data_IF_448924756922
#
_entry.id   IF_448924756922
#
_cell.length_a   1.000
_cell.length_b   1.000
_cell.length_c   1.000
_cell.angle_alpha   90.00
_cell.angle_beta   90.00
_cell.angle_gamma   90.00
#
_symmetry.space_group_name_H-M   'P 1'
#
loop_
_entity.id
_entity.type
_entity.pdbx_description
1 polymer ?
#
# COMPACT_ATOMS: atom_id res chain seq x y z
N UNK A 1 -9.28 -3.26 9.00
CA UNK A 1 -9.61 -2.65 7.71
C UNK A 1 -8.56 -2.10 6.77
N UNK A 2 -8.12 -2.56 5.75
CA UNK A 2 -6.99 -2.37 4.22
C UNK A 2 -7.51 -1.15 3.57
N UNK A 3 -8.25 0.28 4.18
CA UNK A 3 -8.53 0.82 3.16
C UNK A 3 -7.04 1.14 2.76
N UNK A 4 -7.02 2.45 1.90
CA UNK A 4 -5.64 3.52 1.28
C UNK A 4 -5.07 4.39 2.58
N UNK A 5 -6.12 4.60 2.99
CA UNK A 5 -5.09 5.14 4.07
C UNK A 5 -4.13 4.39 5.48
N UNK A 6 -5.27 2.80 5.74
CA UNK A 6 -4.70 1.96 6.65
C UNK A 6 -3.51 1.38 5.79
N UNK A 7 -3.35 1.42 4.31
CA UNK A 7 -2.25 0.68 3.95
C UNK A 7 -1.18 2.02 4.48
N UNK A 8 -0.95 3.61 3.85
CA UNK A 8 -0.35 4.07 3.83
C UNK A 8 0.57 4.08 5.85
N UNK A 9 -0.84 4.17 6.64
CA UNK A 9 -0.17 4.55 8.24
C UNK A 9 0.40 3.19 8.76
N UNK A 10 0.20 1.53 7.99
CA UNK A 10 0.89 0.69 7.95
C UNK A 10 2.51 0.56 7.80
N UNK A 11 2.49 1.22 6.41
CA UNK A 11 3.80 1.50 5.88
C UNK A 11 4.68 2.35 6.75
N UNK A 12 3.85 3.50 7.18
CA UNK A 12 4.53 4.15 8.15
C UNK A 12 5.03 4.26 8.88
N UNK A 13 4.14 3.08 10.21
CA UNK A 13 4.81 2.38 11.00
C UNK A 13 5.97 1.36 10.98
N UNK A 14 5.62 0.60 9.65
CA UNK A 14 6.62 -0.68 9.60
C UNK A 14 8.43 0.55 9.08
N UNK A 15 8.22 1.24 8.56
CA UNK A 15 8.86 2.30 8.21
C UNK A 15 10.07 2.89 9.23
N UNK A 16 9.03 3.54 10.38
CA UNK A 16 9.46 3.96 11.73
C UNK A 16 10.55 2.76 12.57
N UNK A 17 9.76 1.94 12.84
CA UNK A 17 10.20 0.72 13.18
C UNK A 17 11.70 0.20 12.79
N UNK A 18 11.44 -0.22 11.43
CA UNK A 18 12.95 -0.19 10.83
C UNK A 18 13.72 0.44 10.95
N UNK A 19 13.36 1.84 10.55
CA UNK A 19 14.39 3.37 10.49
C UNK A 19 14.64 4.02 12.17
N UNK A 20 14.46 3.26 13.31
CA UNK A 20 14.00 3.25 14.33
C UNK A 20 15.30 2.29 15.06
N UNK A 21 15.56 0.98 14.53
CA UNK A 21 16.90 0.07 15.14
C UNK A 21 17.85 0.43 14.06
N UNK A 22 17.99 0.56 12.94
CA UNK A 22 18.83 0.75 11.83
C UNK A 22 19.40 1.92 12.25
N UNK A 23 18.68 3.38 12.90
CA UNK A 23 19.29 4.72 13.30
C UNK A 23 20.43 4.37 14.72
N UNK A 24 19.73 3.05 15.33
CA UNK A 24 19.60 3.23 16.79
C UNK A 24 21.39 2.48 16.94
N UNK A 25 21.52 1.54 15.74
CA UNK A 25 22.71 0.92 16.04
C UNK A 25 23.76 1.56 15.45
N UNK A 26 23.13 2.28 14.14
CA UNK A 26 24.84 3.82 13.19
C UNK A 26 24.49 4.57 14.48
N UNK A 27 23.87 5.40 14.95
CA UNK A 27 23.66 6.08 16.01
C UNK A 27 25.17 5.92 17.24
N UNK A 28 24.42 4.53 17.71
CA UNK A 28 25.84 4.15 18.43
C UNK A 28 27.31 3.84 18.23
N UNK A 29 27.24 3.57 17.40
CA UNK A 29 28.80 3.21 16.02
C UNK A 29 29.23 4.89 16.18
N UNK A 30 28.73 5.48 15.66
CA UNK A 30 29.18 7.05 15.39
C UNK A 30 29.38 7.76 16.58
N UNK A 31 28.00 7.53 17.68
CA UNK A 31 28.65 8.34 19.02
C UNK A 31 29.89 7.55 19.70
N UNK A 32 30.31 6.42 19.63
CA UNK A 32 31.80 5.86 20.44
C UNK A 32 33.02 6.18 19.62
N UNK A 33 33.38 6.47 17.88
CA UNK A 33 33.90 6.75 17.26
C UNK A 33 34.20 8.40 17.44
N UNK A 34 33.03 9.02 17.49
CA UNK A 34 32.93 10.56 17.88
C UNK A 34 33.64 11.07 18.91
N UNK A 35 33.28 10.03 20.20
CA UNK A 35 34.44 10.01 21.17
C UNK A 35 35.72 9.98 21.48
N UNK A 36 36.07 8.61 20.67
CA UNK A 36 37.86 8.13 20.82
C UNK A 36 38.01 9.35 19.68
N UNK A 37 37.25 9.92 18.71
CA UNK A 37 38.14 11.24 18.29
C UNK A 37 38.47 11.84 18.53
N UNK A 38 37.42 12.99 19.25
CA UNK A 38 37.44 14.50 19.95
C UNK A 38 38.36 14.05 21.31
N UNK A 39 38.21 12.95 22.11
CA UNK A 39 39.02 12.73 23.61
C UNK A 39 39.95 11.77 23.53
N UNK A 40 40.70 11.37 21.95
CA UNK A 40 41.85 10.60 22.03
C UNK A 40 41.92 8.94 22.91
N UNK A 41 40.24 8.94 23.95
CA UNK A 41 40.25 7.83 24.50
C UNK A 41 38.85 6.66 24.41
N UNK A 42 39.06 5.58 24.96
CA UNK A 42 38.04 4.79 24.61
C UNK A 42 37.21 4.70 25.88
N UNK A 43 37.75 5.52 27.36
CA UNK A 43 36.71 5.32 28.35
C UNK A 43 36.01 6.39 28.17
N UNK A 44 34.56 6.47 28.51
CA UNK A 44 33.07 7.01 28.08
C UNK A 44 32.85 6.58 26.83
N UNK A 45 32.99 5.57 25.86
CA UNK A 45 32.70 5.86 25.06
C UNK A 45 31.19 5.41 25.18
N UNK A 46 31.09 4.10 25.97
CA UNK A 46 30.03 3.81 25.64
C UNK A 46 28.82 4.44 26.07
N UNK A 47 29.15 5.79 26.53
CA UNK A 47 27.66 6.43 27.61
C UNK A 47 27.99 7.38 26.16
N UNK A 48 28.79 7.72 25.25
CA UNK A 48 28.73 8.28 23.97
C UNK A 48 28.04 7.21 23.12
N UNK A 49 28.32 5.86 23.04
CA UNK A 49 27.43 5.70 22.32
C UNK A 49 25.66 5.17 22.32
N UNK A 50 25.26 4.95 23.62
CA UNK A 50 24.61 5.20 24.32
C UNK A 50 23.49 6.48 23.89
N UNK A 51 24.06 7.41 23.95
CA UNK A 51 23.79 9.05 23.54
C UNK A 51 23.54 8.94 22.20
N UNK A 52 24.74 8.33 21.48
CA UNK A 52 24.23 8.66 20.09
C UNK A 52 22.84 7.47 19.35
N UNK A 53 22.58 6.35 20.15
CA UNK A 53 21.90 5.04 20.01
C UNK A 53 20.42 6.05 19.83
N UNK A 54 19.98 7.01 21.14
CA UNK A 54 19.38 7.19 21.30
C UNK A 54 18.57 8.26 20.44
N UNK A 55 19.46 9.16 19.85
CA UNK A 55 19.44 9.93 18.73
C UNK A 55 19.30 9.43 17.46
N UNK A 56 20.10 8.45 17.11
CA UNK A 56 20.03 7.46 16.16
C UNK A 56 18.66 7.00 15.60
N UNK A 57 18.18 6.31 17.08
CA UNK A 57 16.92 5.64 17.17
C UNK A 57 15.23 6.68 16.47
N UNK A 58 15.64 7.91 17.27
CA UNK A 58 14.32 8.66 16.87
C UNK A 58 14.86 9.37 15.50
N UNK A 59 15.89 10.21 14.75
CA UNK A 59 15.98 10.38 13.85
C UNK A 59 15.85 9.17 12.31
N UNK A 60 16.47 8.23 12.73
CA UNK A 60 15.64 6.85 11.88
C UNK A 60 14.28 6.63 12.28
N UNK A 61 13.66 6.68 12.88
CA UNK A 61 12.13 6.59 13.32
C UNK A 61 11.67 7.64 12.37
N UNK A 62 11.91 8.88 12.42
CA UNK A 62 10.86 9.88 11.89
C UNK A 62 11.38 9.36 10.26
N UNK A 63 12.98 9.19 9.40
CA UNK A 63 12.69 9.10 8.16
C UNK A 63 12.16 7.93 7.85
N UNK A 64 12.40 6.90 8.96
CA UNK A 64 11.71 5.34 8.21
C UNK A 64 10.27 5.58 8.02
N UNK A 65 9.32 6.32 9.15
CA UNK A 65 8.23 6.59 9.03
C UNK A 65 7.55 7.29 7.46
N UNK A 66 8.37 8.42 7.23
CA UNK A 66 8.17 9.16 5.89
C UNK A 66 8.40 8.37 4.95
N UNK A 67 9.93 7.52 5.00
CA UNK A 67 10.19 6.84 3.20
C UNK A 67 8.73 5.77 3.22
N UNK A 68 8.44 4.73 4.66
CA UNK A 68 7.40 4.00 4.54
C UNK A 68 6.02 4.43 3.83
N UNK A 69 5.76 5.73 4.63
CA UNK A 69 4.30 6.20 4.08
C UNK A 69 4.05 6.67 2.72
N UNK A 70 5.36 7.08 1.74
CA UNK A 70 5.80 7.84 0.93
C UNK A 70 5.44 6.14 -0.03
N UNK A 71 6.37 5.34 0.05
CA UNK A 71 6.47 3.66 -0.62
C UNK A 71 5.13 3.54 -0.89
N UNK A 72 4.05 3.39 0.63
CA UNK A 72 2.63 2.84 0.86
C UNK A 72 2.02 3.73 -0.47
N UNK A 73 2.21 5.05 -0.61
CA UNK A 73 1.40 5.92 -1.40
C UNK A 73 1.29 5.62 -2.37
N UNK A 74 2.63 5.65 -3.03
CA UNK A 74 3.31 5.22 -4.06
C UNK A 74 2.66 3.86 -4.84
N UNK A 75 2.32 2.65 -3.86
CA UNK A 75 2.01 1.61 -4.01
C UNK A 75 0.54 1.90 -4.53
N UNK A 76 -0.85 2.48 -3.27
CA UNK A 76 -1.68 2.92 -3.42
C UNK A 76 -2.24 3.43 -4.80
N UNK A 77 -1.35 4.61 -5.16
CA UNK A 77 -1.19 5.48 -6.34
C UNK A 77 -0.99 4.79 -7.84
N UNK A 78 -0.70 3.67 -7.64
CA UNK A 78 -0.22 2.74 -9.06
C UNK A 78 -1.43 1.61 -8.85
N UNK A 79 -2.08 0.88 -7.39
CA UNK A 79 -3.47 0.30 -7.89
C UNK A 79 -4.64 1.02 -8.05
N UNK A 80 -5.03 2.54 -7.58
CA UNK A 80 -5.71 3.30 -8.51
C UNK A 80 -5.63 3.73 -9.98
N UNK A 81 -4.43 3.08 -10.74
CA UNK A 81 -4.38 3.94 -11.99
C UNK A 81 -5.32 2.61 -12.74
N UNK A 82 -5.31 1.54 -12.11
CA UNK A 82 -6.37 -0.08 -12.75
C UNK A 82 -7.45 0.62 -12.99
N UNK A 83 -7.75 1.25 -12.08
CA UNK A 83 -9.28 1.41 -12.07
C UNK A 83 -10.05 2.48 -12.65
N UNK A 84 -11.21 2.43 -13.33
CA UNK A 84 -11.92 3.47 -14.06
C UNK A 84 -12.33 4.20 -13.27
N UNK A 85 -12.34 5.89 -13.72
CA UNK A 85 -12.96 6.76 -12.37
C UNK A 85 -14.63 6.44 -12.32
N UNK A 86 -15.07 6.30 -13.19
CA UNK A 86 -16.55 5.82 -13.90
C UNK A 86 -17.62 6.60 -13.30
N UNK A 87 -17.97 7.15 -12.26
CA UNK A 87 -19.25 7.93 -12.18
C UNK A 87 -18.21 8.88 -10.79
N UNK A 88 -17.50 8.59 -10.33
CA UNK A 88 -16.32 9.05 -9.16
C UNK A 88 -15.77 10.14 -10.12
N UNK A 89 -15.02 11.17 -8.88
CA UNK A 89 -14.09 12.14 -9.70
C UNK A 89 -12.97 11.91 -9.54
N UNK A 90 -12.54 10.55 -9.21
CA UNK A 90 -11.27 9.76 -9.48
C UNK A 90 -11.29 8.62 -9.32
N UNK A 91 -10.15 7.62 -10.14
CA UNK A 91 -9.93 6.48 -10.13
C UNK A 91 -10.08 5.56 -8.58
N UNK A 92 -8.71 6.91 -8.08
CA UNK A 92 -8.39 6.67 -6.19
C UNK A 92 -10.15 6.26 -5.96
N UNK A 93 -11.18 7.45 -5.77
CA UNK A 93 -12.25 7.20 -5.11
C UNK A 93 -13.11 5.92 -5.69
N UNK A 94 -13.47 5.80 -6.81
CA UNK A 94 -13.43 4.28 -7.23
C UNK A 94 -12.98 2.91 -6.70
N UNK A 95 -12.07 3.18 -6.62
CA UNK A 95 -11.51 1.60 -5.96
C UNK A 95 -11.40 1.97 -4.56
N UNK A 96 -11.47 2.61 -3.67
CA UNK A 96 -11.97 2.67 -2.28
C UNK A 96 -13.19 2.46 -2.25
N UNK A 97 -14.18 3.25 -3.09
CA UNK A 97 -15.78 2.75 -2.71
C UNK A 97 -15.82 1.49 -3.16
N UNK A 98 -15.33 0.72 -4.07
CA UNK A 98 -15.64 -0.61 -4.46
C UNK A 98 -14.90 -1.85 -3.47
N UNK A 99 -13.90 -1.27 -3.03
CA UNK A 99 -12.98 -1.79 -1.70
C UNK A 99 -13.94 -1.77 -1.03
N UNK A 100 -14.68 -1.30 -0.60
CA UNK A 100 -15.27 -0.58 1.00
C UNK A 100 -17.24 -1.32 1.06
N UNK A 101 -17.30 -1.29 0.01
CA UNK A 101 -19.20 -2.23 -0.46
C UNK A 101 -18.74 -3.73 -0.77
N UNK A 102 -17.22 -3.83 -1.49
CA UNK A 102 -17.46 -5.96 -1.65
C UNK A 102 -16.39 -6.22 -0.94
N UNK A 103 -15.26 -5.83 0.17
CA UNK A 103 -14.65 -6.49 0.86
C UNK A 103 -15.13 -5.99 2.35
N UNK A 104 -15.13 -4.61 2.99
CA UNK A 104 -15.39 -3.98 4.86
C UNK A 104 -16.45 -4.59 4.81
N UNK A 105 -17.73 -3.89 3.63
CA UNK A 105 -19.23 -3.96 4.21
C UNK A 105 -19.48 -5.65 4.01
N UNK A 106 -19.21 -6.50 3.50
CA UNK A 106 -19.23 -7.96 3.48
C UNK A 106 -18.65 -8.60 4.29
N UNK A 107 -17.59 -8.22 5.07
CA UNK A 107 -17.21 -8.70 6.05
C UNK A 107 -15.94 -9.84 6.06
N UNK A 108 -15.27 -9.40 4.64
CA UNK A 108 -14.31 -10.60 4.04
C UNK A 108 -13.04 -10.54 4.50
N UNK A 109 -12.24 -11.57 4.80
CA UNK A 109 -10.95 -11.24 5.07
C UNK A 109 -9.95 -11.73 3.49
N UNK A 110 -10.65 -12.07 2.67
CA UNK A 110 -9.73 -11.95 0.83
C UNK A 110 -9.88 -10.59 0.68
N UNK A 111 -8.68 -10.70 -0.14
CA UNK A 111 -8.84 -8.50 -0.58
C UNK A 111 -8.27 -7.74 0.43
N UNK A 112 -7.97 -8.45 1.83
CA UNK A 112 -7.45 -7.66 3.09
C UNK A 112 -6.99 -5.76 3.03
N UNK A 113 -6.87 -5.60 1.90
CA UNK A 113 -6.20 -4.24 1.55
C UNK A 113 -6.61 -4.22 0.13
N UNK A 114 -6.72 -2.92 -0.18
CA UNK A 114 -7.13 -2.17 -1.66
C UNK A 114 -6.05 -2.29 -2.70
N UNK A 115 -4.63 -2.82 -2.21
CA UNK A 115 -3.89 -3.02 -3.22
C UNK A 115 -3.79 -4.66 -3.59
N UNK A 116 -4.56 -5.42 -2.55
CA UNK A 116 -4.56 -6.78 -2.44
C UNK A 116 -5.94 -7.44 -3.97
N UNK A 117 -7.03 -6.44 -3.09
CA UNK A 117 -8.41 -6.52 -3.76
C UNK A 117 -8.36 -6.02 -5.65
N UNK A 118 -7.32 -4.98 -5.70
CA UNK A 118 -7.07 -4.72 -7.25
C UNK A 118 -6.36 -5.48 -7.51
N UNK A 119 -4.94 -6.70 -7.09
CA UNK A 119 -4.43 -7.68 -7.93
C UNK A 119 -5.36 -8.48 -8.23
N UNK A 120 -6.22 -9.11 -6.97
CA UNK A 120 -7.04 -9.92 -7.33
C UNK A 120 -7.63 -9.36 -8.52
N UNK A 121 -8.60 -8.45 -8.86
CA UNK A 121 -9.43 -8.16 -9.60
C UNK A 121 -8.64 -8.22 -11.24
N UNK A 122 -7.35 -7.32 -11.15
CA UNK A 122 -6.62 -7.79 -12.80
C UNK A 122 -6.22 -9.45 -12.28
N UNK A 123 -6.01 -10.10 -11.80
CA UNK A 123 -5.61 -11.67 -11.61
C UNK A 123 -7.12 -12.23 -12.28
N UNK A 124 -8.06 -11.91 -11.80
CA UNK A 124 -9.30 -12.39 -12.12
C UNK A 124 -9.88 -12.30 -13.93
N UNK A 125 -9.84 -11.32 -14.04
CA UNK A 125 -9.78 -9.96 -15.36
C UNK A 125 -8.83 -11.27 -16.74
N UNK A 126 -7.63 -11.55 -16.05
CA UNK A 126 -6.54 -12.20 -16.64
C UNK A 126 -6.90 -13.89 -17.41
N UNK A 127 -7.14 -14.58 -15.86
CA UNK A 127 -7.80 -15.72 -16.01
C UNK A 127 -9.08 -15.98 -16.73
N UNK A 128 -9.43 -14.78 -17.20
CA UNK A 128 -11.41 -15.08 -17.51
C UNK A 128 -11.35 -14.58 -19.30
N UNK A 129 -10.17 -13.83 -19.35
CA UNK A 129 -9.96 -13.60 -21.13
C UNK A 129 -10.90 -13.89 -22.07
N UNK A 130 -10.66 -15.23 -21.57
CA UNK A 130 -11.29 -16.46 -22.95
C UNK A 130 -13.20 -16.60 -22.81
N UNK A 131 -13.77 -15.96 -21.69
CA UNK A 131 -15.20 -16.37 -21.61
C UNK A 131 -15.79 -14.52 -21.52
N UNK A 132 -15.02 -13.92 -21.70
CA UNK A 132 -15.46 -11.95 -21.83
C UNK A 132 -16.79 -12.01 -22.53
N UNK A 133 -17.68 -11.81 -21.57
CA UNK A 133 -18.54 -11.02 -22.43
C UNK A 133 -18.84 -9.52 -22.53
N UNK A 134 -19.10 -8.89 -23.55
CA UNK A 134 -19.15 -7.51 -24.46
C UNK A 134 -20.38 -7.33 -23.97
N UNK A 135 -20.73 -5.91 -23.14
CA UNK A 135 -22.32 -5.47 -22.97
C UNK A 135 -22.04 -3.75 -22.96
N UNK A 136 -23.13 -3.22 -23.68
CA UNK A 136 -23.20 -1.96 -23.63
C UNK A 136 -24.15 -1.75 -22.63
N UNK A 137 -23.49 -0.57 -21.38
CA UNK A 137 -24.49 -0.43 -20.67
C UNK A 137 -24.75 1.23 -20.88
N UNK A 138 -26.31 0.79 -21.29
CA UNK A 138 -27.11 2.39 -21.68
C UNK A 138 -27.15 3.58 -20.51
N UNK A 139 -27.39 3.07 -19.60
CA UNK A 139 -27.23 3.85 -18.48
C UNK A 139 -26.17 4.78 -18.21
N UNK A 140 -24.82 4.35 -18.45
CA UNK A 140 -23.54 5.05 -18.46
C UNK A 140 -23.52 5.68 -19.79
N UNK A 141 -24.00 5.41 -20.62
CA UNK A 141 -23.27 5.62 -22.25
C UNK A 141 -22.23 5.09 -22.74
N UNK A 142 -21.64 3.85 -22.05
CA UNK A 142 -20.44 3.14 -22.09
C UNK A 142 -20.45 1.78 -22.48
N UNK A 143 -19.58 1.34 -23.06
CA UNK A 143 -19.73 -0.11 -23.27
C UNK A 143 -18.48 -0.29 -22.24
N UNK A 144 -18.75 -1.29 -21.63
CA UNK A 144 -17.93 -2.45 -20.74
C UNK A 144 -17.65 -4.00 -21.17
N UNK A 145 -16.76 -4.70 -20.52
CA UNK A 145 -16.52 -5.83 -20.60
C UNK A 145 -16.78 -6.69 -19.55
N UNK A 146 -17.94 -7.64 -19.11
CA UNK A 146 -18.53 -8.29 -18.08
C UNK A 146 -17.95 -9.37 -18.10
N UNK A 147 -17.32 -9.99 -17.51
CA UNK A 147 -16.57 -11.10 -16.78
C UNK A 147 -18.04 -11.87 -15.98
N UNK A 148 -19.07 -12.37 -16.72
CA UNK A 148 -19.94 -13.16 -15.69
C UNK A 148 -19.08 -14.55 -15.61
N UNK A 149 -19.09 -14.63 -14.00
CA UNK A 149 -19.27 -15.43 -13.29
C UNK A 149 -18.03 -16.79 -13.43
N UNK A 150 -16.81 -16.68 -12.84
CA UNK A 150 -16.26 -17.92 -12.26
C UNK A 150 -16.79 -18.19 -10.60
N UNK A 151 -16.82 -19.49 -10.24
CA UNK A 151 -17.40 -19.88 -9.31
C UNK A 151 -16.86 -18.98 -7.65
N UNK A 152 -15.91 -17.80 -8.21
CA UNK A 152 -15.31 -17.65 -6.78
C UNK A 152 -15.40 -15.62 -6.80
N UNK A 153 -15.54 -15.30 -8.30
CA UNK A 153 -16.02 -13.99 -8.43
C UNK A 153 -16.93 -13.33 -9.36
N UNK A 154 -16.59 -11.66 -9.19
CA UNK A 154 -17.12 -11.38 -11.10
C UNK A 154 -16.65 -10.13 -10.85
N UNK A 155 -16.62 -9.57 -12.33
CA UNK A 155 -16.30 -8.13 -12.59
C UNK A 155 -16.74 -7.48 -13.67
N UNK A 156 -16.43 -6.01 -13.70
CA UNK A 156 -16.52 -5.22 -14.66
C UNK A 156 -15.85 -4.64 -15.33
N UNK A 157 -14.77 -5.09 -16.57
CA UNK A 157 -13.70 -3.45 -17.14
C UNK A 157 -13.81 -3.34 -18.21
N UNK A 158 -13.00 -2.21 -18.45
CA UNK A 158 -13.46 -1.37 -19.56
C UNK A 158 -12.76 -2.07 -21.41
N UNK A 159 -13.25 -1.56 -22.05
CA UNK A 159 -12.22 -1.99 -23.31
C UNK A 159 -10.67 -1.82 -23.63
N UNK A 160 -10.20 -1.08 -22.18
CA UNK A 160 -8.82 -0.63 -22.07
C UNK A 160 -8.85 -1.73 -21.11
N UNK A 161 -8.92 -2.58 -20.09
CA UNK A 161 -9.09 -3.51 -18.88
C UNK A 161 -8.94 -2.62 -18.17
N UNK A 162 -9.63 -1.68 -17.94
CA UNK A 162 -9.64 -0.86 -16.25
C UNK A 162 -10.52 -1.15 -15.41
N UNK A 163 -10.57 -1.54 -14.57
CA UNK A 163 -11.76 -1.79 -13.51
C UNK A 163 -12.74 -1.20 -13.35
N UNK A 164 -14.16 -1.43 -14.17
CA UNK A 164 -15.22 -0.97 -12.79
C UNK A 164 -15.98 -1.11 -12.16
N UNK A 165 -15.77 -2.71 -11.37
CA UNK A 165 -16.22 -2.93 -10.27
C UNK A 165 -15.66 -4.81 -10.66
N UNK A 166 -15.83 -4.63 -8.95
CA UNK A 166 -15.12 -6.45 -9.02
C UNK A 166 -15.96 -6.90 -7.66
N UNK A 167 -15.96 -8.01 -7.48
CA UNK A 167 -16.61 -8.64 -6.05
C UNK A 167 -16.33 -10.13 -6.21
N UNK A 168 -16.10 -10.29 -4.62
CA UNK A 168 -16.16 -11.51 -4.63
C UNK A 168 -17.07 -12.47 -4.28
N UNK A 169 -17.30 -13.84 -4.34
CA UNK A 169 -18.53 -14.94 -4.58
C UNK A 169 -18.14 -15.22 -3.00
#
# INVERSE_FOLDING_TARGET
AGTAAAVIAVGAAKGAAVGMVSGAVIGAATGAVNHRVSTGSWSGAGTAALNGMGDGALSGAVTGAITGAAGSAARVSHAAKAWDSGTFNSSYQSMNYHYNKHVVSEGLTRGNNVIKYTQDALGFANRNSSVLQYTFNYRYGNASWNFTYSDSAGGMFTSLGKILTFWYR
#
